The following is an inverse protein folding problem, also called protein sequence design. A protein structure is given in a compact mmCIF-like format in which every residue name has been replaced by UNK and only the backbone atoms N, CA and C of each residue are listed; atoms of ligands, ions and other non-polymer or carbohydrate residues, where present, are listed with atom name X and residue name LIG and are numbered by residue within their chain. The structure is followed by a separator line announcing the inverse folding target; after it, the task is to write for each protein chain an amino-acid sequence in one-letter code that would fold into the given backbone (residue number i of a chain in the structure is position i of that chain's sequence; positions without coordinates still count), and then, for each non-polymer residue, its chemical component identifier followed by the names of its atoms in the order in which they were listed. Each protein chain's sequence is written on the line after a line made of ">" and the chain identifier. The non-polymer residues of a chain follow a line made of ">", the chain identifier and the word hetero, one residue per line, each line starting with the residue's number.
data_IF_208212129170
#
_entry.id   IF_208212129170
#
_cell.length_a   1.000
_cell.length_b   1.000
_cell.length_c   1.000
_cell.angle_alpha   90.00
_cell.angle_beta   90.00
_cell.angle_gamma   90.00
#
_symmetry.space_group_name_H-M   'P 1'
#
loop_
_entity.id
_entity.type
_entity.pdbx_description
1 polymer ?
#
# COMPACT_ATOMS: atom_id res chain seq x y z
N UNK A 1 7.78 5.91 -10.38
CA UNK A 1 7.15 7.24 -9.81
C UNK A 1 6.75 7.06 -8.11
N UNK A 2 7.19 5.73 -7.45
CA UNK A 2 6.92 5.39 -5.89
C UNK A 2 8.29 6.43 -5.12
N UNK A 3 9.10 6.77 -5.94
CA UNK A 3 10.28 6.94 -5.35
C UNK A 3 10.60 8.12 -4.63
N UNK A 4 9.45 9.55 -4.91
CA UNK A 4 9.28 10.95 -4.60
C UNK A 4 8.63 11.19 -3.58
N UNK A 5 7.89 10.35 -3.17
CA UNK A 5 7.01 10.44 -1.90
C UNK A 5 8.21 10.02 -0.51
N UNK A 6 9.27 8.73 -0.97
CA UNK A 6 10.03 9.13 0.36
C UNK A 6 11.18 10.23 0.26
N UNK A 7 11.37 11.25 -0.76
CA UNK A 7 12.32 11.94 -0.11
C UNK A 7 11.30 12.91 0.29
N UNK A 8 9.76 13.43 0.36
CA UNK A 8 9.53 14.31 1.11
C UNK A 8 9.84 14.36 2.83
N UNK A 9 9.96 15.38 3.11
CA UNK A 9 9.72 15.87 4.82
C UNK A 9 8.76 15.10 5.77
N UNK A 10 8.83 14.40 6.31
CA UNK A 10 7.85 13.46 7.17
C UNK A 10 6.15 13.91 7.27
N UNK A 11 5.99 15.29 7.66
CA UNK A 11 4.92 15.63 7.71
C UNK A 11 4.30 16.06 6.25
N UNK A 12 5.01 16.00 4.83
CA UNK A 12 4.51 16.08 3.79
C UNK A 12 4.10 14.72 3.57
N UNK A 13 4.93 13.77 3.78
CA UNK A 13 4.37 12.21 3.98
C UNK A 13 2.88 12.11 4.14
N UNK A 14 2.40 12.46 5.27
CA UNK A 14 1.39 12.13 6.39
C UNK A 14 0.48 13.11 5.44
N UNK A 15 0.64 14.30 5.45
CA UNK A 15 -0.19 14.64 4.90
C UNK A 15 -1.29 14.49 3.58
N UNK A 16 0.12 13.77 2.52
CA UNK A 16 -0.29 13.44 1.21
C UNK A 16 -0.88 12.13 1.57
N UNK A 17 -0.38 11.02 2.68
CA UNK A 17 -1.20 9.47 2.98
C UNK A 17 -2.62 9.69 3.57
N UNK A 18 -2.82 11.17 4.07
CA UNK A 18 -4.23 11.58 4.86
C UNK A 18 -4.90 12.28 3.88
N UNK A 19 -4.30 12.81 2.71
CA UNK A 19 -5.90 13.28 1.88
C UNK A 19 -5.73 11.90 1.01
N UNK A 20 -5.32 11.04 0.79
CA UNK A 20 -5.51 9.76 0.22
C UNK A 20 -6.80 9.28 0.38
N UNK A 21 -6.41 9.23 2.21
CA UNK A 21 -7.45 8.32 2.99
C UNK A 21 -8.68 9.25 2.89
N UNK A 22 -8.58 10.35 3.22
CA UNK A 22 -9.65 11.65 3.45
C UNK A 22 -10.39 11.66 2.07
N UNK A 23 -9.51 11.50 0.78
CA UNK A 23 -10.77 11.38 -0.23
C UNK A 23 -11.09 10.24 -0.38
N UNK A 24 -11.05 8.87 -0.29
CA UNK A 24 -11.40 7.26 0.03
C UNK A 24 -12.32 7.28 0.29
N UNK A 25 -12.05 7.98 2.36
CA UNK A 25 -13.23 8.05 2.85
C UNK A 25 -14.17 8.79 2.89
N UNK A 26 -13.88 10.35 2.05
CA UNK A 26 -15.16 11.12 1.99
C UNK A 26 -15.82 10.83 0.48
N UNK A 27 -15.41 10.52 -0.38
CA UNK A 27 -16.16 9.64 -1.51
C UNK A 27 -16.80 8.26 -1.18
N UNK A 28 -15.91 7.10 -0.59
CA UNK A 28 -17.33 6.10 0.24
C UNK A 28 -18.51 6.92 0.95
N UNK A 29 -18.36 7.85 1.51
CA UNK A 29 -19.37 8.16 2.41
C UNK A 29 -20.49 8.79 1.60
N UNK A 30 -20.37 9.58 0.68
CA UNK A 30 -20.92 10.45 -0.23
C UNK A 30 -21.96 9.18 -1.19
N UNK A 31 -20.67 8.33 -2.11
CA UNK A 31 -21.83 7.21 -2.42
C UNK A 31 -22.62 6.09 -1.86
N UNK A 32 -22.49 6.30 -0.35
CA UNK A 32 -23.13 5.29 0.40
C UNK A 32 -24.51 6.26 1.08
N UNK A 33 -24.55 7.71 0.64
CA UNK A 33 -25.52 8.67 1.26
C UNK A 33 -26.21 8.80 0.02
N UNK A 34 -25.58 8.51 -1.61
CA UNK A 34 -26.44 8.39 -2.50
C UNK A 34 -27.63 7.54 -3.25
N UNK A 35 -26.69 6.14 -2.05
CA UNK A 35 -27.36 4.93 -2.40
C UNK A 35 -28.26 4.41 -1.13
N UNK A 36 -28.40 5.08 -0.16
CA UNK A 36 -28.67 4.67 1.31
C UNK A 36 -29.94 5.71 1.78
N UNK A 37 -31.21 5.13 2.01
CA UNK A 37 -31.97 6.25 2.91
C UNK A 37 -31.26 5.89 4.68
N UNK A 38 -30.77 5.48 4.72
CA UNK A 38 -29.99 5.17 6.15
C UNK A 38 -29.41 6.11 6.90
N UNK A 39 -30.14 5.39 8.23
CA UNK A 39 -29.93 7.00 9.47
C UNK A 39 -28.60 6.46 10.14
N UNK A 40 -27.26 6.04 9.39
CA UNK A 40 -26.39 6.04 9.93
C UNK A 40 -24.90 6.48 9.54
N UNK A 41 -25.36 7.41 8.49
CA UNK A 41 -24.29 8.49 8.51
C UNK A 41 -24.82 9.47 8.59
N UNK A 42 -24.71 10.70 8.87
CA UNK A 42 -24.67 12.02 9.55
C UNK A 42 -25.26 12.72 8.10
N UNK A 43 -27.09 13.32 7.94
CA UNK A 43 -27.54 13.79 7.38
C UNK A 43 -26.37 14.72 6.31
N UNK A 44 -26.13 15.58 7.35
CA UNK A 44 -25.12 16.78 6.78
C UNK A 44 -23.55 15.82 6.26
N UNK A 45 -23.57 16.89 4.89
CA UNK A 45 -22.23 16.51 4.21
C UNK A 45 -20.89 17.48 4.76
N UNK A 46 -20.99 17.98 5.78
CA UNK A 46 -19.98 18.63 6.72
C UNK A 46 -19.83 17.48 8.01
N UNK A 47 -20.23 17.07 8.64
CA UNK A 47 -19.49 15.86 9.37
C UNK A 47 -19.22 14.59 8.62
N UNK A 48 -19.81 14.33 7.41
CA UNK A 48 -18.72 13.30 7.09
C UNK A 48 -17.49 14.00 6.42
N UNK A 49 -17.54 15.13 5.96
CA UNK A 49 -16.36 16.16 5.54
C UNK A 49 -15.30 16.00 6.74
N UNK A 50 -15.34 16.37 8.15
CA UNK A 50 -14.82 16.34 9.20
C UNK A 50 -14.59 14.95 10.31
N UNK A 51 -15.24 13.98 9.90
CA UNK A 51 -15.59 12.54 10.40
C UNK A 51 -13.99 12.10 9.35
N UNK A 52 -13.87 12.10 8.14
CA UNK A 52 -12.99 11.73 6.52
C UNK A 52 -11.94 12.23 7.36
N UNK A 53 -11.78 14.09 7.46
CA UNK A 53 -10.79 14.52 8.26
C UNK A 53 -9.57 14.20 9.33
N UNK A 54 -10.78 13.63 10.35
CA UNK A 54 -10.30 13.13 11.16
C UNK A 54 -9.82 11.67 10.94
N UNK A 55 -10.39 10.92 10.33
CA UNK A 55 -9.70 9.64 10.02
C UNK A 55 -8.91 9.55 8.74
N UNK A 56 -8.41 10.63 7.98
CA UNK A 56 -7.62 11.17 7.39
C UNK A 56 -6.38 11.09 7.68
N UNK A 57 -6.17 12.36 8.97
CA UNK A 57 -5.20 12.63 10.20
C UNK A 57 -4.71 11.44 10.44
N UNK A 58 -5.28 11.02 11.34
CA UNK A 58 -5.12 9.89 12.00
C UNK A 58 -4.40 8.60 11.02
N UNK A 59 -5.05 8.37 9.90
CA UNK A 59 -4.37 6.98 8.92
C UNK A 59 -2.91 7.68 8.72
N UNK A 60 -2.89 9.03 8.41
CA UNK A 60 -1.42 9.41 7.53
C UNK A 60 -0.38 9.74 8.98
N UNK A 61 -0.86 10.26 10.31
CA UNK A 61 0.14 10.10 11.01
C UNK A 61 0.55 8.66 11.21
N UNK A 62 -0.56 7.64 11.43
CA UNK A 62 -0.02 6.05 11.83
C UNK A 62 0.61 5.41 10.53
N UNK A 63 -0.11 5.61 9.30
CA UNK A 63 1.10 5.31 8.25
C UNK A 63 2.55 5.41 8.16
N UNK A 64 2.75 7.01 8.48
CA UNK A 64 4.00 7.18 8.74
C UNK A 64 4.79 6.50 9.41
N UNK A 65 4.44 6.83 10.86
CA UNK A 65 4.82 6.28 11.98
C UNK A 65 5.51 4.91 11.83
N UNK A 66 4.21 4.26 11.62
CA UNK A 66 4.17 2.57 11.47
C UNK A 66 5.53 2.60 10.37
N UNK A 67 5.05 3.22 8.60
CA UNK A 67 5.67 3.05 7.96
C UNK A 67 7.48 3.69 7.86
N UNK A 68 7.60 4.29 8.83
CA UNK A 68 9.05 4.78 9.02
C UNK A 68 9.96 3.85 10.35
N UNK A 69 8.81 3.45 11.24
CA UNK A 69 9.61 2.12 11.87
C UNK A 69 9.79 0.99 11.00
N UNK A 70 9.03 0.84 10.41
CA UNK A 70 9.15 -1.06 9.99
C UNK A 70 10.33 -0.42 8.82
N UNK A 71 10.46 0.97 7.79
CA UNK A 71 11.40 1.50 7.19
C UNK A 71 12.86 0.96 7.80
N UNK A 72 13.29 1.66 9.19
CA UNK A 72 14.58 1.85 9.46
C UNK A 72 14.33 0.33 10.63
N UNK A 73 13.64 -0.28 10.34
CA UNK A 73 13.72 -1.94 11.32
C UNK A 73 13.95 -2.64 10.43
N UNK A 74 14.07 -2.25 8.95
CA UNK A 74 13.47 -3.73 7.80
C UNK A 74 15.21 -3.22 7.10
N UNK A 75 14.99 -1.97 6.69
CA UNK A 75 15.87 -1.63 5.53
C UNK A 75 17.09 -0.91 6.37
N UNK A 76 16.89 -0.51 7.62
CA UNK A 76 18.36 0.48 8.17
C UNK A 76 17.91 1.91 7.91
N UNK A 77 17.78 2.33 6.93
CA UNK A 77 17.47 3.93 6.28
C UNK A 77 16.75 4.05 5.35
N UNK A 78 15.93 4.71 5.14
CA UNK A 78 15.26 4.97 4.12
C UNK A 78 16.07 5.66 2.39
N UNK A 79 17.18 6.12 2.60
CA UNK A 79 18.05 5.58 1.31
C UNK A 79 18.17 4.12 1.01
N UNK A 80 18.52 3.07 1.71
CA UNK A 80 18.36 1.74 1.53
C UNK A 80 17.36 1.26 1.34
N UNK A 81 16.07 1.73 1.77
CA UNK A 81 15.00 1.53 0.26
C UNK A 81 14.56 1.85 -0.71
N UNK A 82 15.68 3.42 -0.62
CA UNK A 82 15.43 3.75 -2.16
C UNK A 82 16.20 2.79 -3.20
N UNK A 83 17.54 2.35 -2.70
CA UNK A 83 18.40 1.76 -3.47
C UNK A 83 17.63 0.36 -3.83
N UNK A 84 17.19 -0.19 -2.71
CA UNK A 84 16.25 -1.39 -2.96
C UNK A 84 14.96 -1.61 -3.53
N UNK A 85 14.22 -0.59 -4.23
CA UNK A 85 13.17 0.02 -4.96
C UNK A 85 13.92 0.21 -6.36
N UNK A 86 15.02 1.13 -6.51
CA UNK A 86 15.68 0.55 -7.64
C UNK A 86 16.40 -0.21 -8.13
N UNK A 87 17.17 -0.80 -7.27
CA UNK A 87 17.61 -2.60 -7.64
C UNK A 87 16.02 -3.36 -8.35
N UNK A 88 15.34 -3.29 -7.68
CA UNK A 88 14.10 -4.09 -8.15
C UNK A 88 13.15 -3.47 -9.13
N UNK A 89 13.81 -2.39 -9.93
CA UNK A 89 12.97 -1.69 -10.70
C UNK A 89 14.27 -2.63 -12.02
N UNK A 90 15.49 -2.21 -11.74
CA UNK A 90 16.50 -1.95 -12.88
C UNK A 90 16.95 -3.18 -13.04
N UNK A 91 16.74 -4.11 -11.76
CA UNK A 91 17.50 -5.44 -11.73
C UNK A 91 19.07 -5.41 -11.31
N UNK A 92 19.47 -4.45 -10.93
CA UNK A 92 20.47 -3.97 -10.91
C UNK A 92 21.00 -4.04 -9.17
N UNK A 93 22.26 -5.16 -9.12
CA UNK A 93 22.78 -5.20 -7.73
C UNK A 93 24.11 -4.22 -7.51
N UNK A 94 23.88 -3.58 -6.79
CA UNK A 94 24.83 -2.67 -5.81
C UNK A 94 25.74 -3.38 -5.37
N UNK A 95 27.30 -3.00 -5.60
CA UNK A 95 28.22 -3.96 -5.23
C UNK A 95 28.60 -3.29 -3.89
N UNK A 96 28.42 -2.82 -2.60
CA UNK A 96 28.65 -2.30 -2.19
C UNK A 96 27.79 -2.98 -0.85
N UNK A 97 26.56 -3.66 -0.83
CA UNK A 97 25.42 -4.22 -0.22
C UNK A 97 25.57 -5.41 -0.05
N UNK A 98 25.90 -5.78 1.64
CA UNK A 98 26.15 -7.45 1.86
C UNK A 98 25.38 -8.36 1.72
N UNK A 99 25.05 -9.44 0.89
CA UNK A 99 23.76 -10.66 0.51
C UNK A 99 23.36 -11.10 1.46
N UNK A 100 23.69 -11.12 3.01
CA UNK A 100 23.05 -11.00 3.84
C UNK A 100 21.85 -9.93 3.64
N UNK A 101 22.09 -8.73 3.99
CA UNK A 101 20.91 -7.85 3.28
C UNK A 101 19.98 -8.27 2.79
N UNK A 102 20.60 -8.45 1.44
CA UNK A 102 19.73 -8.80 0.36
C UNK A 102 18.55 -10.04 0.55
N UNK A 103 19.03 -11.40 1.16
CA UNK A 103 18.13 -12.22 1.58
C UNK A 103 16.82 -11.17 3.02
N UNK A 104 17.25 -10.20 3.96
CA UNK A 104 16.51 -10.47 4.79
C UNK A 104 15.39 -8.83 3.70
N UNK A 105 15.78 -8.55 3.12
CA UNK A 105 14.45 -7.40 2.36
C UNK A 105 13.94 -8.44 1.55
N UNK A 106 14.59 -9.40 0.90
CA UNK A 106 13.56 -10.56 0.23
C UNK A 106 12.64 -11.06 1.04
N UNK A 107 12.82 -11.48 1.82
CA UNK A 107 12.03 -12.56 3.09
C UNK A 107 11.14 -10.83 3.29
N UNK A 108 11.44 -9.96 3.98
CA UNK A 108 10.37 -8.93 4.23
C UNK A 108 8.92 -8.71 2.80
N UNK A 109 9.87 -8.07 2.16
CA UNK A 109 9.12 -8.36 0.86
C UNK A 109 8.09 -9.57 0.33
N UNK A 110 8.46 -10.81 0.65
CA UNK A 110 7.68 -11.75 0.66
C UNK A 110 6.68 -11.91 2.08
N UNK A 111 6.60 -11.63 2.91
CA UNK A 111 6.17 -11.68 4.07
C UNK A 111 5.10 -10.58 3.94
N UNK A 112 5.51 -9.26 3.03
CA UNK A 112 4.53 -8.46 2.69
C UNK A 112 3.24 -8.87 1.42
N UNK A 113 4.09 -9.73 0.63
CA UNK A 113 2.92 -10.65 -0.04
C UNK A 113 2.25 -11.67 0.31
N UNK A 114 2.20 -12.26 1.73
CA UNK A 114 1.36 -12.78 2.24
C UNK A 114 -0.36 -12.41 2.49
N UNK A 115 0.22 -10.71 2.66
CA UNK A 115 -1.10 -9.79 3.24
C UNK A 115 -2.06 -9.70 1.41
N UNK A 116 -1.42 -9.75 0.86
CA UNK A 116 -1.95 -9.77 -0.63
C UNK A 116 -3.71 -10.56 -0.90
N UNK A 117 -3.37 -11.98 -0.79
CA UNK A 117 -4.61 -12.42 -0.05
C UNK A 117 -5.36 -12.17 0.50
N UNK A 118 -5.04 -11.87 1.73
CA UNK A 118 -5.97 -11.32 3.04
C UNK A 118 -6.68 -9.98 2.74
N UNK A 119 -6.03 -8.80 2.25
CA UNK A 119 -6.35 -7.93 1.55
C UNK A 119 -7.41 -7.78 0.18
N UNK A 120 -7.45 -8.72 -0.71
CA UNK A 120 -8.42 -9.11 -1.79
C UNK A 120 -9.72 -9.73 -1.02
N UNK A 121 -9.90 -10.78 -0.16
CA UNK A 121 -10.36 -11.46 0.45
C UNK A 121 -11.15 -10.44 1.26
N UNK A 122 -10.63 -9.68 1.71
CA UNK A 122 -11.48 -8.58 2.80
C UNK A 122 -12.23 -7.79 1.69
N UNK A 123 -11.93 -7.15 0.86
CA UNK A 123 -12.42 -6.89 -0.22
C UNK A 123 -13.69 -7.11 -1.10
N UNK A 124 -13.02 -8.56 -1.35
CA UNK A 124 -14.42 -9.38 -2.18
C UNK A 124 -15.12 -9.76 -0.84
N UNK A 125 -15.15 -9.70 0.56
CA UNK A 125 -16.45 -9.82 1.41
C UNK A 125 -17.35 -8.35 1.75
N UNK A 126 -16.26 -7.62 1.40
CA UNK A 126 -17.04 -6.11 1.76
C UNK A 126 -17.82 -5.88 0.57
N UNK A 127 -17.38 -6.57 -0.66
CA UNK A 127 -18.46 -5.96 -1.54
C UNK A 127 -19.43 -7.21 -1.82
N UNK A 128 -19.11 -8.24 -1.29
CA UNK A 128 -20.29 -9.41 -0.88
C UNK A 128 -21.69 -8.29 -0.22
N UNK A 129 -21.20 -7.85 1.49
CA UNK A 129 -21.67 -7.27 2.33
C UNK A 129 -22.68 -6.42 1.49
N UNK A 130 -21.73 -5.59 0.57
CA UNK A 130 -22.16 -3.83 0.15
C UNK A 130 -23.48 -4.92 -1.01
N UNK A 131 -23.55 -5.68 -1.92
CA UNK A 131 -24.42 -6.57 -2.45
C UNK A 131 -25.36 -6.93 -2.04
N UNK A 132 -25.64 -7.32 -1.12
CA UNK A 132 -26.33 -7.29 -0.24
C UNK A 132 -27.71 -6.39 0.11
N UNK A 133 -26.80 -5.33 0.39
CA UNK A 133 -27.14 -4.16 0.40
C UNK A 133 -27.63 -3.24 -0.84
N UNK A 134 -27.71 -3.94 -1.63
CA UNK A 134 -28.15 -3.14 -2.93
C UNK A 134 -27.02 -1.65 -3.38
N UNK A 135 -25.99 -2.08 -2.68
CA UNK A 135 -24.87 -0.74 -2.89
C UNK A 135 -24.14 -1.12 -3.43
N UNK A 136 -24.43 -1.10 -4.71
CA UNK A 136 -23.97 -1.52 -6.63
C UNK A 136 -22.55 -0.48 -6.94
N UNK A 137 -22.80 0.46 -6.17
CA UNK A 137 -21.52 1.59 -6.49
C UNK A 137 -20.28 1.68 -5.56
N UNK A 138 -20.87 0.44 -4.70
CA UNK A 138 -19.56 0.28 -3.13
C UNK A 138 -18.93 -0.90 -3.97
N UNK A 139 -19.79 -1.82 -4.30
CA UNK A 139 -19.46 -2.87 -4.96
C UNK A 139 -18.60 -3.05 -6.30
N UNK A 140 -18.65 -1.94 -6.78
CA UNK A 140 -18.04 -1.92 -8.00
C UNK A 140 -16.85 -1.15 -7.96
N UNK A 141 -16.42 -0.18 -6.91
CA UNK A 141 -15.29 0.31 -6.22
C UNK A 141 -14.38 -0.35 -5.53
N UNK A 142 -14.84 -1.49 -4.68
CA UNK A 142 -14.07 -2.68 -3.78
C UNK A 142 -14.24 -3.51 -4.93
N UNK A 143 -14.22 -3.94 -6.04
CA UNK A 143 -14.23 -4.98 -6.95
C UNK A 143 -12.92 -4.11 -7.93
N UNK A 144 -13.29 -3.11 -8.24
CA UNK A 144 -11.97 -2.16 -8.93
C UNK A 144 -10.42 -2.18 -8.23
N UNK A 145 -10.74 -2.27 -6.89
CA UNK A 145 -9.81 -1.95 -5.07
C UNK A 145 -9.01 -3.77 -5.76
N UNK A 146 -10.02 -4.53 -5.25
CA UNK A 146 -9.49 -6.11 -5.41
C UNK A 146 -8.79 -6.77 -6.80
N UNK A 147 -9.00 -6.25 -7.74
CA UNK A 147 -8.52 -6.46 -9.34
C UNK A 147 -7.45 -5.47 -9.61
N UNK A 148 -7.00 -3.96 -8.65
CA UNK A 148 -5.78 -3.08 -8.69
C UNK A 148 -4.92 -3.88 -7.53
N UNK A 149 -5.39 -4.20 -6.51
CA UNK A 149 -4.37 -5.08 -5.50
C UNK A 149 -3.44 -6.74 -6.23
N UNK A 150 -4.71 -7.44 -7.01
CA UNK A 150 -4.22 -8.45 -7.31
C UNK A 150 -3.41 -8.21 -8.42
N UNK A 151 -3.38 -6.91 -9.41
CA UNK A 151 -2.08 -6.54 -10.32
C UNK A 151 -1.42 -5.85 -9.88
N UNK A 152 -1.38 -5.23 -9.01
CA UNK A 152 -0.05 -4.82 -8.18
C UNK A 152 0.89 -6.07 -7.46
N UNK A 153 -0.05 -6.98 -6.95
CA UNK A 153 0.97 -7.78 -6.00
C UNK A 153 1.48 -9.02 -7.48
N UNK A 154 0.83 -9.06 -8.18
CA UNK A 154 1.67 -9.94 -9.17
C UNK A 154 2.81 -9.20 -10.09
N UNK A 155 2.61 -8.33 -10.02
CA UNK A 155 4.09 -7.20 -10.86
C UNK A 155 5.01 -7.37 -9.47
N UNK A 156 4.67 -7.43 -8.84
CA UNK A 156 5.47 -7.23 -7.70
C UNK A 156 6.31 -8.62 -7.41
N UNK A 157 5.35 -9.49 -7.46
CA UNK A 157 6.09 -11.27 -7.57
C UNK A 157 6.65 -11.44 -8.41
N UNK A 158 6.44 -10.50 -9.56
CA UNK A 158 7.71 -10.86 -10.62
C UNK A 158 8.95 -10.15 -10.61
N UNK A 159 8.73 -9.23 -10.10
CA UNK A 159 9.89 -8.23 -10.17
C UNK A 159 10.65 -8.77 -8.73
N UNK A 160 9.95 -9.44 -7.62
CA UNK A 160 11.26 -10.10 -6.24
C UNK A 160 11.74 -11.14 -7.13
N UNK A 161 11.03 -11.86 -8.25
CA UNK A 161 11.55 -13.22 -8.89
C UNK A 161 12.58 -13.12 -9.48
N UNK A 162 12.22 -12.20 -10.59
CA UNK A 162 14.10 -11.63 -11.13
C UNK A 162 15.05 -11.06 -10.41
N UNK A 163 15.03 -10.64 -8.65
CA UNK A 163 15.84 -10.24 -8.54
C UNK A 163 16.74 -11.50 -7.87
N UNK A 164 16.02 -12.08 -7.22
CA UNK A 164 16.18 -13.73 -6.52
C UNK A 164 17.07 -14.05 -7.54
N UNK A 165 16.89 -14.63 -9.02
CA UNK A 165 17.28 -14.83 -9.88
C UNK A 165 18.91 -14.22 -9.97
N UNK A 166 18.46 -12.72 -10.41
CA UNK A 166 19.94 -12.39 -10.90
C UNK A 166 21.11 -12.41 -8.92
N UNK A 167 20.36 -12.78 -7.79
CA UNK A 167 21.12 -12.83 -6.85
C UNK A 167 22.16 -14.06 -6.93
N UNK A 168 21.13 -15.39 -7.21
CA UNK A 168 21.88 -16.16 -7.39
C UNK A 168 22.59 -16.72 -8.29
N UNK A 169 22.55 -16.11 -9.49
CA UNK A 169 23.63 -15.91 -10.38
C UNK A 169 25.17 -15.20 -10.37
N UNK A 170 24.61 -14.50 -9.35
CA UNK A 170 26.07 -13.88 -9.03
C UNK A 170 26.74 -14.52 -7.88
N UNK A 171 25.72 -15.42 -7.08
CA UNK A 171 26.52 -16.23 -5.96
C UNK A 171 27.48 -17.44 -7.21
N UNK A 172 27.06 -17.71 -7.95
CA UNK A 172 27.00 -18.98 -8.69
C UNK A 172 28.53 -18.31 -9.60
N UNK A 173 28.39 -17.74 -10.05
CA UNK A 173 29.54 -17.17 -10.91
C UNK A 173 31.24 -17.18 -10.56
N UNK A 174 31.97 -18.28 -10.31
CA UNK A 174 33.03 -18.12 -9.83
C UNK A 174 34.06 -17.08 -10.14
N UNK A 175 34.23 -15.47 -9.16
CA UNK A 175 35.63 -14.74 -9.52
C UNK A 175 36.77 -15.57 -9.97
#
# INVERSE_FOLDING_TARGET
>A
MQTWLYRLPLAARAAVTGAWVFAALFGVTQLATLQASSAMFPNSVAARAVMAAIAGVVAGVIGVVVGDQRIRRVYGSTEQAITYSQSLRTGHLPEDIEPAAWQRWLDVSRQSMRWTPATVTLFAALALLNSLAHQWALVALLVIAAVWSLGYGLVLRRRILRLATAIDQRETAPG
#
